data_IF_432048664378
#
_entry.id   IF_432048664378
#
_cell.length_a   1.000
_cell.length_b   1.000
_cell.length_c   1.000
_cell.angle_alpha   90.00
_cell.angle_beta   90.00
_cell.angle_gamma   90.00
#
_symmetry.space_group_name_H-M   'P 1'
#
loop_
_entity.id
_entity.type
_entity.pdbx_description
1 polymer ?
#
# COMPACT_ATOMS: atom_id res chain seq x y z
N UNK A 1 4.33 -60.47 25.19
CA UNK A 1 3.09 -60.38 25.73
C UNK A 1 2.08 -60.09 24.71
N UNK A 2 1.36 -60.70 24.72
CA UNK A 2 0.00 -60.47 23.46
C UNK A 2 -0.94 -59.69 24.50
N UNK A 3 -1.67 -58.89 23.43
CA UNK A 3 -3.16 -58.14 23.80
C UNK A 3 -4.31 -58.91 23.94
N UNK A 4 -4.97 -58.68 24.84
CA UNK A 4 -6.12 -59.92 24.36
C UNK A 4 -7.65 -59.08 23.50
N UNK A 5 -8.09 -59.97 22.83
CA UNK A 5 -8.92 -59.69 21.99
C UNK A 5 -10.45 -59.19 22.50
N UNK A 6 -10.98 -58.49 22.14
CA UNK A 6 -12.62 -57.89 23.08
C UNK A 6 -13.53 -58.18 21.33
N UNK A 7 -14.19 -59.36 22.57
CA UNK A 7 -15.30 -59.96 21.40
C UNK A 7 -16.01 -58.83 20.94
N UNK A 8 -16.50 -59.01 19.83
CA UNK A 8 -17.77 -58.24 19.22
C UNK A 8 -19.00 -58.15 19.90
N UNK A 9 -20.16 -56.78 20.35
CA UNK A 9 -21.32 -56.91 20.43
C UNK A 9 -21.92 -57.16 19.48
N UNK A 10 -22.89 -57.89 19.57
CA UNK A 10 -24.20 -58.12 18.26
C UNK A 10 -24.58 -56.90 18.04
N UNK A 11 -25.11 -56.56 16.98
CA UNK A 11 -26.13 -55.08 16.44
C UNK A 11 -27.47 -55.69 16.44
N UNK A 12 -28.53 -55.17 17.41
CA UNK A 12 -29.86 -55.27 17.39
C UNK A 12 -30.40 -55.09 16.09
N UNK A 13 -31.30 -55.59 15.97
CA UNK A 13 -32.00 -55.87 14.46
C UNK A 13 -32.95 -54.81 14.45
N UNK A 14 -32.97 -54.40 13.12
CA UNK A 14 -33.90 -53.10 12.67
C UNK A 14 -35.55 -52.99 12.80
N UNK A 15 -35.99 -52.55 13.59
CA UNK A 15 -37.28 -52.18 13.85
C UNK A 15 -38.09 -51.59 12.49
N UNK A 16 -39.28 -52.10 12.40
CA UNK A 16 -39.84 -51.64 11.18
C UNK A 16 -40.79 -49.96 11.22
N UNK A 17 -40.15 -49.30 10.32
CA UNK A 17 -40.88 -48.26 10.58
C UNK A 17 -42.83 -48.04 10.21
N UNK A 18 -42.95 -47.20 11.30
CA UNK A 18 -44.31 -47.22 11.59
C UNK A 18 -45.05 -46.36 10.51
N UNK A 19 -46.37 -46.50 10.24
CA UNK A 19 -47.12 -46.23 9.04
C UNK A 19 -47.33 -44.66 9.01
N UNK A 20 -46.54 -44.01 7.66
CA UNK A 20 -46.96 -42.88 7.56
C UNK A 20 -47.92 -41.86 7.51
N UNK A 21 -48.80 -41.67 8.72
CA UNK A 21 -50.12 -40.78 8.13
C UNK A 21 -49.92 -39.66 7.30
N UNK A 22 -50.42 -39.80 6.04
CA UNK A 22 -50.56 -38.81 5.18
C UNK A 22 -51.16 -37.39 5.61
N UNK A 23 -50.02 -36.67 6.55
CA UNK A 23 -50.61 -35.01 6.45
C UNK A 23 -50.88 -34.12 5.68
N UNK A 24 -52.19 -33.38 5.57
CA UNK A 24 -52.78 -32.48 4.40
C UNK A 24 -51.45 -31.48 3.96
N UNK A 25 -51.31 -31.80 2.70
CA UNK A 25 -50.50 -30.74 1.98
C UNK A 25 -50.76 -29.39 2.43
N UNK A 26 -49.78 -28.35 2.84
CA UNK A 26 -49.92 -27.25 3.38
C UNK A 26 -49.95 -26.05 1.94
N UNK A 27 -51.33 -25.78 1.13
CA UNK A 27 -51.28 -25.56 0.19
C UNK A 27 -49.99 -24.74 -0.69
N UNK A 28 -49.42 -25.02 -1.42
CA UNK A 28 -48.49 -24.06 -2.07
C UNK A 28 -48.89 -23.04 -2.24
N UNK A 29 -48.09 -21.91 -1.79
CA UNK A 29 -48.10 -20.49 -2.70
C UNK A 29 -48.03 -20.72 -3.87
N UNK A 30 -48.84 -19.92 -4.71
CA UNK A 30 -48.76 -20.01 -6.26
C UNK A 30 -47.95 -19.66 -6.70
N UNK A 31 -46.99 -19.97 -7.90
CA UNK A 31 -46.07 -20.20 -8.25
C UNK A 31 -45.40 -18.57 -8.77
N UNK A 32 -46.42 -17.75 -9.24
CA UNK A 32 -46.70 -16.64 -10.15
C UNK A 32 -46.61 -15.67 -8.89
N UNK A 33 -46.52 -15.68 -7.86
CA UNK A 33 -46.12 -14.70 -6.61
C UNK A 33 -44.52 -14.82 -6.05
N UNK A 34 -44.44 -15.98 -6.42
CA UNK A 34 -42.88 -16.51 -6.15
C UNK A 34 -42.19 -15.37 -7.43
N UNK A 35 -42.65 -15.85 -8.48
CA UNK A 35 -41.81 -15.31 -9.90
C UNK A 35 -41.84 -13.64 -9.59
N UNK A 36 -43.28 -13.01 -9.06
CA UNK A 36 -43.43 -11.50 -9.41
C UNK A 36 -42.37 -10.93 -8.48
N UNK A 37 -42.26 -11.70 -7.21
CA UNK A 37 -41.19 -11.13 -6.02
C UNK A 37 -39.96 -11.29 -6.38
N UNK A 38 -39.36 -12.19 -7.44
CA UNK A 38 -37.80 -12.34 -7.58
C UNK A 38 -37.93 -11.47 -8.72
N UNK A 39 -38.79 -10.78 -9.92
CA UNK A 39 -38.70 -9.51 -10.59
C UNK A 39 -38.64 -8.75 -10.53
N UNK A 40 -39.56 -8.57 -9.12
CA UNK A 40 -39.57 -7.16 -8.74
C UNK A 40 -38.28 -6.68 -8.08
N UNK A 41 -37.32 -7.73 -6.98
CA UNK A 41 -36.38 -7.97 -7.02
C UNK A 41 -34.92 -7.60 -7.86
N UNK A 42 -35.01 -8.16 -8.84
CA UNK A 42 -33.94 -8.12 -9.99
C UNK A 42 -34.36 -6.91 -10.46
N UNK A 43 -35.62 -6.12 -10.69
CA UNK A 43 -35.70 -4.59 -11.24
C UNK A 43 -35.41 -3.50 -10.20
N UNK A 44 -35.45 -3.87 -8.91
CA UNK A 44 -34.95 -2.95 -8.01
C UNK A 44 -33.53 -3.22 -8.03
N UNK A 45 -32.49 -4.04 -7.56
CA UNK A 45 -31.20 -4.30 -7.80
C UNK A 45 -31.00 -3.43 -9.35
N UNK A 46 -31.51 -3.79 -10.13
CA UNK A 46 -30.96 -3.36 -11.52
C UNK A 46 -30.89 -1.59 -11.45
N UNK A 47 -32.02 -1.18 -10.79
CA UNK A 47 -32.06 0.51 -10.59
C UNK A 47 -31.65 0.74 -9.80
N UNK A 48 -30.97 -0.15 -8.43
CA UNK A 48 -29.87 0.37 -7.82
C UNK A 48 -29.05 0.64 -8.02
N UNK A 49 -28.43 -0.81 -8.90
CA UNK A 49 -27.14 -0.38 -9.32
C UNK A 49 -27.21 0.54 -10.51
N UNK A 50 -27.90 0.89 -11.49
CA UNK A 50 -28.05 2.22 -12.49
C UNK A 50 -27.83 3.09 -11.74
N UNK A 51 -28.45 3.39 -10.89
CA UNK A 51 -28.35 4.91 -9.94
C UNK A 51 -26.98 4.86 -9.23
N UNK A 52 -26.32 4.21 -9.00
CA UNK A 52 -25.19 3.85 -8.45
C UNK A 52 -23.89 4.04 -9.51
N UNK A 53 -24.40 3.91 -10.95
CA UNK A 53 -23.79 3.67 -11.67
C UNK A 53 -23.93 5.03 -12.33
N UNK A 54 -24.74 5.90 -12.01
CA UNK A 54 -25.33 7.12 -13.11
C UNK A 54 -24.73 8.10 -11.91
N UNK A 55 -24.80 8.20 -11.17
CA UNK A 55 -24.49 9.10 -9.63
C UNK A 55 -22.48 8.94 -9.77
N UNK A 56 -22.22 7.96 -9.97
CA UNK A 56 -20.75 7.52 -10.02
C UNK A 56 -20.22 8.09 -10.95
N UNK A 57 -20.70 7.89 -12.53
CA UNK A 57 -20.89 8.82 -13.74
C UNK A 57 -20.72 10.47 -14.05
N UNK A 58 -21.80 10.99 -13.23
CA UNK A 58 -21.88 12.42 -12.49
C UNK A 58 -20.67 12.96 -12.16
N UNK A 59 -20.36 11.83 -10.84
CA UNK A 59 -18.83 12.10 -10.13
C UNK A 59 -17.66 12.45 -10.74
N UNK A 60 -17.48 11.64 -11.88
CA UNK A 60 -16.58 11.72 -12.44
C UNK A 60 -16.69 12.64 -13.78
N UNK A 61 -17.76 12.81 -13.92
CA UNK A 61 -17.58 14.03 -14.81
C UNK A 61 -17.59 15.66 -14.10
N UNK A 62 -18.11 15.76 -12.91
CA UNK A 62 -17.65 16.59 -11.46
C UNK A 62 -16.35 17.21 -11.40
N UNK A 63 -15.60 15.84 -10.59
CA UNK A 63 -14.69 15.31 -9.82
C UNK A 63 -13.64 15.96 -10.39
N UNK A 64 -12.97 17.19 -9.53
CA UNK A 64 -11.56 17.98 -9.78
C UNK A 64 -10.70 17.49 -8.53
N UNK A 65 -9.23 17.52 -8.47
CA UNK A 65 -8.52 18.00 -7.69
C UNK A 65 -8.72 19.25 -7.27
N UNK A 66 -9.18 19.61 -5.49
CA UNK A 66 -8.46 20.92 -5.61
C UNK A 66 -6.96 21.18 -4.81
N UNK A 67 -6.75 22.04 -5.28
CA UNK A 67 -5.08 22.17 -4.91
C UNK A 67 -5.42 23.69 -4.34
N UNK A 68 -4.85 23.81 -3.42
CA UNK A 68 -4.46 25.50 -2.59
C UNK A 68 -2.98 25.20 -1.84
N UNK A 69 -2.56 26.80 -2.49
CA UNK A 69 -1.94 27.42 -1.39
C UNK A 69 -1.63 27.70 -0.19
N UNK A 70 -0.79 27.04 0.85
CA UNK A 70 -0.94 27.32 2.32
C UNK A 70 0.18 28.32 2.31
N UNK A 71 0.07 28.77 4.28
CA UNK A 71 1.44 29.48 4.51
C UNK A 71 2.50 28.20 4.51
N UNK A 72 2.74 27.38 4.51
CA UNK A 72 3.74 26.16 4.54
C UNK A 72 3.59 25.62 3.31
N UNK A 73 2.93 25.91 2.14
CA UNK A 73 3.21 24.73 1.16
C UNK A 73 2.24 24.98 0.35
N UNK A 74 1.80 23.62 -0.13
CA UNK A 74 0.42 23.18 -0.83
C UNK A 74 -0.90 22.38 0.48
N UNK A 75 -2.24 22.31 -0.32
CA UNK A 75 -2.87 21.84 0.10
C UNK A 75 -3.23 21.04 -1.16
N UNK A 76 -3.61 19.32 -0.81
CA UNK A 76 -4.08 18.53 -1.85
C UNK A 76 -5.22 18.13 -1.86
N UNK A 77 -6.52 18.19 -2.28
CA UNK A 77 -7.78 17.37 -1.55
C UNK A 77 -8.34 16.77 -2.72
N UNK A 78 -9.66 16.28 -2.52
CA UNK A 78 -10.59 15.80 -3.41
C UNK A 78 -12.05 16.60 -3.16
N UNK A 79 -12.70 17.38 -4.31
CA UNK A 79 -14.22 16.93 -4.27
C UNK A 79 -14.83 16.32 -3.80
N UNK A 80 -15.90 16.04 -3.43
CA UNK A 80 -17.27 14.92 -3.28
C UNK A 80 -16.43 13.85 -2.42
N UNK A 81 -15.48 14.02 -1.26
CA UNK A 81 -15.57 12.71 -0.65
C UNK A 81 -14.62 11.57 -1.47
N UNK A 82 -13.56 11.66 -2.43
CA UNK A 82 -13.35 10.52 -2.64
C UNK A 82 -11.87 10.28 -1.82
N UNK A 83 -11.73 9.54 -1.55
CA UNK A 83 -10.67 8.83 -0.63
C UNK A 83 -9.44 9.14 -1.47
N UNK A 84 -8.45 9.72 -0.75
CA UNK A 84 -7.17 9.54 -1.00
C UNK A 84 -6.57 8.22 -0.75
N UNK A 85 -6.33 7.87 -1.79
CA UNK A 85 -5.01 6.99 -1.89
C UNK A 85 -3.63 6.73 -1.44
N UNK A 86 -2.83 6.13 -1.70
CA UNK A 86 -1.88 6.23 -1.82
C UNK A 86 -1.15 7.49 -2.55
N UNK A 87 -0.09 7.77 -1.78
CA UNK A 87 0.59 8.89 -2.55
C UNK A 87 2.51 9.00 -2.70
N UNK A 88 3.15 9.92 -3.53
CA UNK A 88 4.71 9.55 -3.37
C UNK A 88 5.04 10.90 -4.06
N UNK A 89 6.04 11.53 -3.62
CA UNK A 89 6.49 12.99 -3.55
C UNK A 89 7.98 12.58 -4.92
N UNK A 90 7.91 13.54 -5.84
CA UNK A 90 9.41 13.67 -6.31
C UNK A 90 9.53 14.91 -6.71
N UNK A 91 10.94 15.67 -5.86
CA UNK A 91 11.08 16.97 -6.28
C UNK A 91 10.00 18.13 -5.82
N UNK A 92 9.54 18.87 -7.09
CA UNK A 92 8.35 19.59 -6.49
C UNK A 92 7.41 18.80 -7.29
N UNK A 93 6.60 17.33 -7.32
CA UNK A 93 5.69 17.09 -7.87
C UNK A 93 5.20 15.66 -6.87
N UNK A 94 3.91 15.76 -7.15
CA UNK A 94 3.30 14.91 -5.73
C UNK A 94 2.24 13.72 -7.18
N UNK A 95 2.48 12.56 -7.12
CA UNK A 95 1.91 11.44 -7.76
C UNK A 95 0.91 11.10 -6.43
N UNK A 96 -0.29 10.59 -6.79
CA UNK A 96 -1.07 10.30 -5.73
C UNK A 96 -2.76 9.50 -6.09
N UNK A 97 -3.28 9.01 -5.45
CA UNK A 97 -4.14 8.31 -5.70
C UNK A 97 -5.83 9.32 -5.60
N UNK A 98 -6.84 9.02 -5.88
CA UNK A 98 -8.35 9.41 -5.60
C UNK A 98 -9.09 8.63 -6.46
N UNK A 99 -9.52 7.60 -5.29
CA UNK A 99 -10.04 6.38 -5.97
C UNK A 99 -9.73 5.78 -6.96
N UNK A 100 -10.18 5.68 -8.42
CA UNK A 100 -9.84 4.77 -9.90
C UNK A 100 -8.42 5.30 -10.22
N UNK A 101 -8.37 6.85 -10.06
CA UNK A 101 -7.76 8.24 -10.73
C UNK A 101 -6.06 7.89 -10.15
N UNK A 102 -5.61 8.08 -10.95
CA UNK A 102 -3.65 8.38 -10.42
C UNK A 102 -3.54 10.03 -11.24
N UNK A 103 -3.24 10.30 -10.32
CA UNK A 103 -2.71 11.99 -10.88
C UNK A 103 -1.66 12.31 -10.62
N UNK A 104 -0.87 13.74 -11.45
CA UNK A 104 0.64 14.23 -10.94
C UNK A 104 -0.02 15.68 -10.52
N UNK A 105 0.82 16.16 -9.67
CA UNK A 105 0.29 17.32 -9.47
C UNK A 105 1.69 18.33 -9.29
N UNK A 106 1.68 19.31 -9.93
CA UNK A 106 3.34 20.14 -9.64
C UNK A 106 2.92 20.96 -8.95
N UNK A 107 3.90 20.84 -7.86
CA UNK A 107 3.84 21.74 -6.71
C UNK A 107 4.29 22.82 -6.85
N UNK A 108 4.61 23.35 -8.15
CA UNK A 108 5.36 25.33 -8.24
C UNK A 108 4.36 25.89 -9.04
N UNK A 109 3.02 25.29 -9.53
CA UNK A 109 1.94 26.11 -10.53
C UNK A 109 1.08 25.40 -9.85
N UNK A 110 0.22 24.10 -8.98
CA UNK A 110 -0.48 23.67 -8.45
C UNK A 110 -1.38 22.93 -9.67
N UNK A 111 -0.95 23.00 -10.75
CA UNK A 111 -1.69 22.14 -11.59
C UNK A 111 -1.57 20.67 -11.56
N UNK A 112 -2.86 19.93 -11.96
CA UNK A 112 -2.83 18.91 -11.73
C UNK A 112 -3.42 17.84 -13.43
N UNK A 113 -2.35 17.00 -13.52
CA UNK A 113 -2.79 15.63 -14.58
C UNK A 113 -3.02 14.72 -14.08
N UNK A 114 -4.17 14.20 -15.02
CA UNK A 114 -4.80 12.83 -14.60
C UNK A 114 -3.54 11.31 -15.97
N UNK A 115 -3.04 10.71 -15.18
CA UNK A 115 -2.33 9.97 -15.67
C UNK A 115 -2.94 8.55 -15.96
N UNK A 116 -3.97 8.45 -15.45
CA UNK A 116 -4.79 6.79 -15.82
C UNK A 116 -5.54 6.76 -14.95
N UNK A 117 -7.11 5.87 -15.29
CA UNK A 117 -8.08 5.76 -14.47
C UNK A 117 -8.25 4.11 -14.44
N UNK A 118 -8.54 3.47 -13.61
CA UNK A 118 -8.56 2.30 -13.49
C UNK A 118 -10.16 2.35 -14.10
N UNK A 119 -10.84 1.17 -14.67
CA UNK A 119 -12.37 0.78 -14.83
C UNK A 119 -12.90 1.20 -13.70
N UNK A 120 -14.20 1.14 -13.97
CA UNK A 120 -15.09 1.64 -12.80
C UNK A 120 -15.18 1.15 -11.70
N UNK A 121 -14.65 -0.43 -11.43
CA UNK A 121 -14.47 -1.01 -10.29
C UNK A 121 -13.00 -1.38 -10.07
N UNK A 122 -11.73 -0.62 -10.64
CA UNK A 122 -10.94 -1.28 -10.83
C UNK A 122 -10.17 -0.33 -9.57
N UNK A 123 -9.27 -1.05 -8.77
CA UNK A 123 -8.29 -0.03 -8.09
C UNK A 123 -6.62 0.13 -9.10
N UNK A 124 -6.17 1.29 -8.94
CA UNK A 124 -4.66 1.70 -8.65
C UNK A 124 -3.85 1.66 -7.52
N UNK A 125 -2.84 1.24 -7.42
CA UNK A 125 -1.81 1.18 -6.59
C UNK A 125 -1.39 2.10 -5.86
N UNK A 126 -0.45 2.62 -4.77
CA UNK A 126 0.01 3.73 -4.38
C UNK A 126 1.42 3.49 -5.69
N UNK A 127 0.84 5.02 -6.06
CA UNK A 127 2.14 5.63 -7.30
C UNK A 127 3.84 5.69 -6.62
N UNK A 128 4.48 5.38 -7.53
CA UNK A 128 5.96 5.85 -7.24
C UNK A 128 6.36 7.03 -7.96
N UNK A 129 7.53 7.82 -7.49
CA UNK A 129 7.63 8.89 -8.82
C UNK A 129 9.40 9.01 -8.02
N UNK A 130 9.75 9.14 -9.42
CA UNK A 130 11.06 9.92 -9.43
C UNK A 130 11.17 11.28 -10.05
N UNK A 131 12.41 12.09 -10.56
CA UNK A 131 12.19 12.92 -10.95
C UNK A 131 11.71 13.32 -12.44
N UNK A 132 11.41 12.30 -13.26
CA UNK A 132 11.65 12.07 -14.71
C UNK A 132 10.19 10.65 -14.67
N UNK A 133 9.88 9.77 -13.94
CA UNK A 133 9.16 8.86 -14.36
C UNK A 133 8.09 8.56 -13.23
N UNK A 134 6.24 8.34 -13.25
CA UNK A 134 5.88 8.22 -12.28
C UNK A 134 5.65 6.66 -12.77
N UNK A 135 5.28 5.49 -11.42
CA UNK A 135 4.92 4.27 -12.40
C UNK A 135 3.88 4.26 -11.28
N UNK A 136 2.85 3.08 -11.56
CA UNK A 136 1.69 2.73 -10.78
C UNK A 136 1.06 1.43 -11.40
N UNK A 137 0.68 0.73 -10.26
CA UNK A 137 -0.27 -0.40 -10.83
C UNK A 137 -1.32 -0.02 -10.67
N UNK A 138 -2.15 -0.68 -12.24
CA UNK A 138 -3.61 -0.50 -12.31
C UNK A 138 -4.37 -1.64 -12.80
N UNK A 139 -5.49 -1.71 -11.74
CA UNK A 139 -6.02 -3.38 -12.12
C UNK A 139 -7.39 -3.00 -12.99
N UNK A 140 -7.64 -3.74 -13.60
CA UNK A 140 -9.23 -3.80 -14.33
C UNK A 140 -10.11 -3.40 -13.47
N UNK A 141 -10.43 -4.31 -12.58
CA UNK A 141 -11.22 -4.27 -11.81
C UNK A 141 -10.58 -5.27 -9.73
N UNK A 142 -11.26 -4.83 -9.15
CA UNK A 142 -10.53 -5.70 -7.82
C UNK A 142 -10.63 -7.08 -7.72
N UNK A 143 -9.74 -7.66 -7.41
CA UNK A 143 -9.13 -9.58 -7.46
C UNK A 143 -9.11 -9.70 -8.97
N UNK A 144 -9.49 -8.62 -10.12
CA UNK A 144 -9.20 -9.34 -11.38
C UNK A 144 -7.49 -9.90 -11.63
N UNK A 145 -7.45 -10.90 -12.57
CA UNK A 145 -6.46 -11.21 -13.77
C UNK A 145 -5.98 -9.96 -14.04
N UNK A 146 -5.54 -9.72 -14.70
CA UNK A 146 -4.99 -8.54 -15.37
C UNK A 146 -4.43 -6.95 -15.51
N UNK A 147 -4.06 -6.93 -13.90
CA UNK A 147 -3.25 -5.93 -13.21
C UNK A 147 -2.06 -5.40 -14.17
N UNK A 148 -1.36 -4.31 -14.56
CA UNK A 148 -0.92 -4.11 -15.43
C UNK A 148 -0.15 -3.00 -14.45
N UNK A 149 1.87 -3.19 -14.65
CA UNK A 149 3.07 -1.87 -14.23
C UNK A 149 2.32 -0.93 -15.63
N UNK A 150 2.34 0.58 -15.19
CA UNK A 150 2.43 1.27 -16.10
C UNK A 150 3.47 2.48 -15.80
N UNK A 151 4.09 2.94 -16.90
CA UNK A 151 5.09 4.41 -16.65
C UNK A 151 4.20 5.20 -17.45
N UNK A 152 4.50 6.54 -17.11
CA UNK A 152 4.70 7.67 -17.16
C UNK A 152 5.72 8.39 -17.12
N UNK A 153 6.52 8.73 -18.58
CA UNK A 153 7.79 9.73 -18.76
C UNK A 153 6.89 11.08 -18.58
N UNK A 154 7.26 11.95 -17.11
CA UNK A 154 7.42 13.32 -17.15
C UNK A 154 7.75 14.31 -18.55
N UNK A 155 8.91 13.77 -18.80
CA UNK A 155 9.65 14.72 -19.73
C UNK A 155 8.61 14.23 -21.31
N UNK A 156 8.12 13.48 -21.45
CA UNK A 156 8.27 13.30 -23.10
C UNK A 156 6.65 13.12 -22.99
N UNK A 157 5.79 13.45 -21.63
CA UNK A 157 4.54 13.75 -21.92
C UNK A 157 3.76 11.96 -22.02
N UNK A 158 4.50 10.74 -22.02
CA UNK A 158 4.22 9.80 -22.56
C UNK A 158 3.61 8.71 -21.46
N UNK A 159 2.25 7.57 -21.92
CA UNK A 159 2.35 6.42 -20.93
C UNK A 159 2.64 5.34 -21.24
N UNK A 160 3.19 4.38 -20.97
CA UNK A 160 3.91 3.11 -21.96
C UNK A 160 2.97 1.61 -20.61
N UNK A 161 2.71 1.21 -21.10
CA UNK A 161 2.46 -0.09 -20.26
C UNK A 161 3.97 -1.01 -19.89
N UNK A 162 4.19 -1.43 -19.24
CA UNK A 162 5.82 -2.12 -18.63
C UNK A 162 5.58 -3.64 -18.68
N UNK A 163 4.57 -4.19 -17.94
CA UNK A 163 4.39 -5.32 -18.23
C UNK A 163 2.80 -6.23 -17.40
N UNK A 164 2.19 -6.91 -18.13
CA UNK A 164 1.08 -7.46 -16.95
C UNK A 164 1.44 -8.28 -15.18
N UNK A 165 0.51 -8.13 -14.60
CA UNK A 165 0.94 -8.55 -13.22
C UNK A 165 -0.42 -10.04 -12.91
N UNK A 166 0.30 -10.96 -12.66
CA UNK A 166 -1.05 -11.57 -11.93
C UNK A 166 -0.93 -12.02 -10.44
N UNK A 167 -2.02 -11.74 -9.97
CA UNK A 167 -2.44 -11.24 -8.77
C UNK A 167 -2.20 -10.58 -7.97
N UNK A 168 -2.72 -10.58 -6.46
CA UNK A 168 -2.18 -8.43 -6.00
C UNK A 168 -0.42 -8.57 -5.81
N UNK A 169 -0.03 -7.75 -6.09
CA UNK A 169 1.17 -7.48 -6.16
C UNK A 169 1.52 -6.52 -5.51
N UNK A 170 2.75 -6.10 -4.82
CA UNK A 170 2.59 -4.62 -3.99
C UNK A 170 3.14 -3.40 -5.08
N UNK A 171 3.00 -2.42 -4.57
CA UNK A 171 2.72 -1.15 -5.67
C UNK A 171 4.29 -1.38 -5.99
N UNK A 172 4.65 -1.17 -7.25
CA UNK A 172 5.42 -0.69 -7.79
C UNK A 172 6.52 0.98 -7.60
N UNK A 173 7.95 0.58 -7.63
CA UNK A 173 8.81 1.38 -7.05
C UNK A 173 9.67 1.77 -8.09
N UNK A 174 10.53 3.57 -8.02
CA UNK A 174 11.20 4.08 -8.96
C UNK A 174 12.16 4.41 -8.52
N UNK A 175 13.32 4.66 -8.93
CA UNK A 175 14.58 5.60 -8.71
C UNK A 175 14.86 6.20 -9.81
N UNK A 176 15.15 7.36 -9.72
CA UNK A 176 16.23 7.88 -11.09
C UNK A 176 15.46 7.13 -12.21
N UNK A 177 16.21 6.70 -13.38
CA UNK A 177 15.29 5.41 -14.29
C UNK A 177 15.16 4.24 -14.19
N UNK A 178 14.96 3.61 -12.90
CA UNK A 178 14.72 2.40 -12.64
C UNK A 178 13.94 1.95 -11.70
N UNK A 179 12.74 1.04 -12.34
CA UNK A 179 11.81 0.92 -11.84
C UNK A 179 12.11 -0.37 -11.51
N UNK A 180 11.07 -1.21 -10.56
CA UNK A 180 11.10 -2.21 -9.58
C UNK A 180 9.81 -2.51 -9.41
N UNK A 181 9.39 -3.78 -9.53
CA UNK A 181 8.02 -4.39 -9.08
C UNK A 181 8.07 -6.02 -8.95
N UNK A 182 6.59 -6.14 -7.81
CA UNK A 182 6.54 -7.61 -7.90
C UNK A 182 5.24 -8.41 -8.51
N UNK A 183 6.01 -9.72 -9.34
CA UNK A 183 4.92 -10.32 -9.69
C UNK A 183 4.85 -11.67 -9.22
N UNK A 184 3.65 -12.38 -9.12
CA UNK A 184 3.29 -14.17 -8.85
C UNK A 184 4.20 -14.89 -10.46
N UNK A 185 4.92 -15.19 -9.96
CA UNK A 185 5.22 -16.94 -11.09
C UNK A 185 4.92 -18.01 -10.71
N UNK A 186 3.88 -18.33 -10.98
CA UNK A 186 3.46 -19.64 -10.68
C UNK A 186 2.26 -19.67 -9.63
N UNK A 187 1.54 -20.87 -8.14
CA UNK A 187 0.81 -20.49 -7.97
C UNK A 187 1.48 -20.21 -6.14
N UNK A 188 2.48 -20.17 -5.97
CA UNK A 188 3.45 -19.46 -4.40
C UNK A 188 4.53 -18.79 -4.37
N UNK A 189 4.84 -18.44 -5.85
CA UNK A 189 6.41 -18.14 -5.94
C UNK A 189 6.03 -16.45 -6.27
N UNK A 190 6.32 -15.16 -5.48
CA UNK A 190 6.66 -14.01 -5.93
C UNK A 190 8.54 -13.68 -6.55
N UNK A 191 8.19 -12.74 -7.32
CA UNK A 191 9.67 -12.42 -8.09
C UNK A 191 9.46 -10.98 -7.87
N UNK A 192 10.76 -10.67 -7.82
CA UNK A 192 10.71 -9.14 -8.10
C UNK A 192 11.60 -9.19 -9.46
N UNK A 193 10.46 -7.91 -10.14
CA UNK A 193 11.35 -7.66 -11.40
C UNK A 193 11.96 -6.20 -11.48
N UNK A 194 12.43 -5.86 -12.09
CA UNK A 194 12.91 -4.38 -12.51
C UNK A 194 13.37 -4.00 -13.81
N UNK A 195 13.47 -2.75 -14.59
CA UNK A 195 13.55 -2.43 -16.17
C UNK A 195 14.37 -0.83 -15.76
N UNK A 196 15.52 -1.16 -16.59
CA UNK A 196 15.67 0.01 -16.82
C UNK A 196 15.06 1.13 -17.90
N UNK A 197 14.35 2.17 -17.67
CA UNK A 197 13.27 2.83 -18.10
C UNK A 197 14.02 3.25 -19.81
N UNK A 198 15.28 3.85 -19.71
CA UNK A 198 15.73 4.40 -20.58
C UNK A 198 15.83 3.62 -21.51
N UNK A 199 16.62 2.40 -21.43
CA UNK A 199 17.24 1.52 -22.28
C UNK A 199 16.10 0.26 -22.13
N UNK A 200 15.54 0.02 -21.62
CA UNK A 200 14.52 -1.11 -22.02
C UNK A 200 14.91 -2.53 -21.32
N UNK A 201 16.36 -2.45 -20.92
CA UNK A 201 17.16 -3.56 -20.01
C UNK A 201 16.53 -4.16 -19.04
N UNK A 202 15.67 -5.29 -18.90
CA UNK A 202 14.96 -5.89 -17.86
C UNK A 202 15.84 -7.09 -16.89
N UNK A 203 16.11 -6.49 -15.28
CA UNK A 203 16.49 -7.36 -14.46
C UNK A 203 15.49 -8.54 -13.86
N UNK A 204 16.12 -9.27 -12.84
CA UNK A 204 15.26 -9.92 -11.69
C UNK A 204 16.05 -9.85 -10.57
N UNK A 205 15.82 -9.99 -9.18
CA UNK A 205 16.05 -10.01 -7.91
C UNK A 205 15.87 -11.28 -7.50
N UNK A 206 15.35 -12.06 -8.30
CA UNK A 206 14.70 -13.26 -7.88
C UNK A 206 13.73 -13.64 -6.86
N UNK A 207 13.54 -14.36 -5.87
CA UNK A 207 12.09 -14.72 -4.92
C UNK A 207 12.07 -13.52 -3.94
N UNK A 208 11.09 -13.00 -3.80
CA UNK A 208 10.51 -12.26 -2.99
C UNK A 208 10.03 -12.78 -1.44
N UNK A 209 9.00 -14.11 -1.49
CA UNK A 209 9.17 -14.57 -0.39
C UNK A 209 7.46 -14.02 -0.38
N UNK A 210 6.95 -12.98 -1.08
CA UNK A 210 5.86 -12.36 -0.39
C UNK A 210 5.85 -10.92 0.25
N UNK A 211 6.86 -10.23 -0.83
CA UNK A 211 7.52 -8.38 -0.14
C UNK A 211 5.95 -7.80 0.22
N UNK A 212 5.78 -7.62 1.36
CA UNK A 212 5.64 -6.04 1.68
C UNK A 212 6.41 -4.94 1.43
N UNK A 213 6.28 -3.82 1.20
CA UNK A 213 6.63 -2.93 1.67
C UNK A 213 8.13 -2.66 0.60
N UNK A 214 7.85 -2.70 -1.20
CA UNK A 214 8.52 -2.75 -2.12
C UNK A 214 9.54 -1.27 -2.57
N UNK A 215 10.65 -0.83 -1.94
CA UNK A 215 11.25 0.74 -2.61
C UNK A 215 12.66 0.51 -3.11
N UNK A 216 12.92 1.53 -3.97
CA UNK A 216 14.34 1.51 -4.60
C UNK A 216 14.31 2.74 -4.18
N UNK A 217 15.79 3.16 -4.08
CA UNK A 217 16.43 4.70 -3.95
C UNK A 217 18.27 4.24 -4.76
N UNK A 218 18.26 5.08 -5.32
CA UNK A 218 19.47 5.09 -6.09
C UNK A 218 19.59 3.89 -6.84
N UNK A 219 20.85 3.22 -6.65
CA UNK A 219 21.06 1.87 -6.86
C UNK A 219 20.26 0.33 -5.85
N UNK A 220 19.68 0.79 -4.52
CA UNK A 220 19.86 0.40 -3.48
C UNK A 220 18.00 -0.16 -4.07
N UNK A 221 17.67 -1.32 -3.98
CA UNK A 221 16.45 -1.70 -3.72
C UNK A 221 15.81 -2.86 -2.01
N UNK A 222 14.98 -2.30 -1.35
CA UNK A 222 14.53 -3.33 -0.62
C UNK A 222 13.40 -3.72 -0.22
N UNK A 223 12.80 -4.59 0.53
CA UNK A 223 11.93 -5.15 0.75
C UNK A 223 11.83 -5.80 2.24
N UNK A 224 10.55 -5.98 2.73
CA UNK A 224 10.21 -6.74 3.57
C UNK A 224 9.70 -7.84 3.39
N UNK A 225 10.65 -9.10 3.38
CA UNK A 225 9.68 -10.79 3.23
C UNK A 225 9.75 -11.23 4.94
N UNK A 226 8.49 -11.97 4.51
CA UNK A 226 8.19 -12.80 5.85
C UNK A 226 9.14 -13.85 5.40
N UNK A 227 9.10 -14.33 6.81
CA UNK A 227 10.50 -15.56 6.27
C UNK A 227 9.91 -16.34 6.27
N UNK A 228 10.57 -17.37 5.45
CA UNK A 228 10.52 -19.15 4.91
C UNK A 228 10.31 -19.89 6.30
N UNK A 229 9.27 -20.35 6.26
CA UNK A 229 9.36 -21.68 7.64
C UNK A 229 8.50 -21.14 8.78
N UNK A 230 8.76 -21.72 9.86
CA UNK A 230 7.96 -21.57 11.12
C UNK A 230 7.87 -19.99 11.37
N UNK A 231 6.96 -19.45 12.29
CA UNK A 231 6.63 -18.95 12.46
C UNK A 231 8.22 -17.70 12.53
N UNK A 232 8.58 -16.68 12.01
CA UNK A 232 9.72 -16.12 12.45
C UNK A 232 9.40 -14.66 12.17
N UNK A 233 10.16 -14.09 12.59
CA UNK A 233 10.36 -12.26 12.05
C UNK A 233 10.58 -11.90 10.88
N UNK A 234 9.73 -11.04 10.39
CA UNK A 234 9.96 -10.57 8.60
C UNK A 234 11.65 -10.68 8.33
N UNK A 235 12.14 -10.35 7.70
CA UNK A 235 13.68 -9.99 7.22
C UNK A 235 13.98 -8.77 6.04
N UNK A 236 14.22 -8.07 6.56
CA UNK A 236 14.58 -7.19 5.64
C UNK A 236 15.62 -7.19 4.70
N UNK A 237 15.19 -7.58 3.21
CA UNK A 237 16.26 -7.98 2.51
C UNK A 237 16.90 -6.22 1.82
N UNK A 238 18.01 -6.21 1.51
CA UNK A 238 18.52 -4.75 0.41
C UNK A 238 19.93 -5.82 -0.85
N UNK A 239 19.27 -4.59 -1.72
CA UNK A 239 19.69 -5.30 -2.84
C UNK A 239 20.87 -3.96 -3.28
N UNK A 240 22.11 -4.28 -3.59
CA UNK A 240 22.67 -2.97 -4.40
C UNK A 240 22.59 -3.13 -5.97
N UNK A 241 21.91 -2.84 -6.91
CA UNK A 241 22.28 -3.37 -8.29
C UNK A 241 23.40 -2.71 -9.12
N UNK A 242 24.15 -1.85 -8.23
CA UNK A 242 25.44 -1.44 -8.95
C UNK A 242 26.49 -2.84 -8.72
N UNK A 243 26.01 -3.41 -7.45
CA UNK A 243 27.55 -4.89 -7.78
C UNK A 243 26.86 -5.48 -7.30
N UNK A 244 25.67 -5.98 -7.13
CA UNK A 244 24.55 -7.33 -6.96
C UNK A 244 24.69 -7.60 -5.05
N UNK A 245 25.60 -6.65 -4.45
CA UNK A 245 26.07 -7.10 -2.71
C UNK A 245 24.45 -7.11 -2.59
N UNK A 246 23.96 -8.13 -1.33
CA UNK A 246 22.90 -8.01 -0.58
C UNK A 246 22.94 -8.32 0.56
N UNK A 247 22.07 -8.01 1.64
CA UNK A 247 21.83 -8.22 3.24
C UNK A 247 20.62 -8.50 3.22
N UNK A 248 20.60 -9.62 4.70
CA UNK A 248 19.61 -9.93 5.06
C UNK A 248 19.44 -9.45 6.25
N UNK A 249 19.08 -8.03 6.99
CA UNK A 249 18.50 -7.65 7.87
C UNK A 249 17.91 -8.47 8.95
N UNK A 250 17.97 -9.00 10.09
CA UNK A 250 16.81 -9.34 10.90
C UNK A 250 16.20 -8.35 11.94
N UNK A 251 15.12 -7.53 11.66
CA UNK A 251 15.12 -6.64 12.27
C UNK A 251 14.95 -6.62 13.92
N UNK A 252 14.82 -8.06 14.44
CA UNK A 252 14.42 -8.39 15.49
C UNK A 252 15.22 -8.94 16.04
N UNK A 253 15.66 -9.09 17.43
CA UNK A 253 15.96 -10.28 18.36
C UNK A 253 15.25 -11.96 18.23
N UNK A 254 15.48 -13.10 17.91
CA UNK A 254 14.81 -13.93 17.53
C UNK A 254 13.19 -14.50 18.57
N UNK A 255 13.63 -13.61 19.67
CA UNK A 255 12.30 -14.23 20.87
C UNK A 255 10.89 -13.08 20.87
N UNK A 256 10.84 -12.34 19.74
CA UNK A 256 9.93 -10.97 20.21
C UNK A 256 9.54 -11.02 18.94
N UNK A 257 8.02 -11.25 18.94
CA UNK A 257 6.96 -11.49 17.61
C UNK A 257 6.77 -9.91 17.99
N UNK A 258 6.89 -9.24 16.73
CA UNK A 258 7.43 -7.38 16.03
C UNK A 258 6.89 -7.56 14.61
N UNK A 259 6.31 -6.49 14.77
CA UNK A 259 5.88 -5.91 13.11
C UNK A 259 7.23 -4.90 12.67
N UNK A 260 7.45 -4.65 11.33
CA UNK A 260 8.42 -3.97 10.50
C UNK A 260 6.92 -3.01 9.90
N UNK A 261 6.99 -1.54 10.33
CA UNK A 261 6.43 -0.46 10.83
C UNK A 261 6.21 0.25 9.21
N UNK A 262 7.53 0.14 8.46
CA UNK A 262 7.91 0.98 7.40
C UNK A 262 9.55 0.95 7.35
N UNK A 263 10.02 1.06 6.20
CA UNK A 263 11.42 0.96 5.84
C UNK A 263 10.71 2.20 4.68
N UNK A 264 12.90 2.51 5.09
CA UNK A 264 13.12 3.28 4.31
C UNK A 264 14.81 3.69 3.46
N UNK A 265 15.20 4.03 2.89
CA UNK A 265 16.50 3.79 2.55
C UNK A 265 16.51 5.68 1.96
N UNK A 266 18.47 6.08 3.05
CA UNK A 266 18.65 7.52 3.13
C UNK A 266 20.34 6.96 2.54
N UNK A 267 20.63 7.19 1.66
CA UNK A 267 21.74 7.06 0.84
C UNK A 267 22.29 5.33 1.12
N UNK A 268 23.23 5.23 1.62
CA UNK A 268 23.32 3.62 2.38
C UNK A 268 22.75 3.43 3.87
N UNK A 269 22.17 4.05 3.84
CA UNK A 269 21.59 3.83 5.50
C UNK A 269 20.23 3.23 5.28
N UNK A 270 19.87 2.29 5.79
CA UNK A 270 18.53 1.80 5.47
C UNK A 270 17.57 1.82 7.01
N UNK A 271 16.81 2.50 6.99
CA UNK A 271 15.83 3.19 8.74
C UNK A 271 14.70 2.25 8.23
N UNK A 272 14.07 1.83 9.67
CA UNK A 272 12.82 0.77 9.93
C UNK A 272 12.70 1.58 11.06
N UNK A 273 11.10 1.03 11.07
CA UNK A 273 10.07 1.35 12.07
C UNK A 273 9.86 0.24 12.75
N UNK A 274 10.05 -0.22 14.46
CA UNK A 274 9.74 -1.43 14.86
C UNK A 274 8.46 -1.04 16.25
N UNK A 275 8.00 -1.81 15.84
CA UNK A 275 7.10 -2.32 17.32
C UNK A 275 7.51 -3.53 18.16
N UNK A 276 7.64 -3.29 19.23
CA UNK A 276 8.05 -4.15 20.55
C UNK A 276 7.08 -3.94 21.61
N UNK A 277 7.11 -4.77 22.51
CA UNK A 277 6.11 -4.83 23.08
C UNK A 277 6.11 -3.78 24.44
N UNK A 278 7.71 -2.99 24.36
CA UNK A 278 8.24 -2.57 25.61
C UNK A 278 7.78 -1.08 24.80
N UNK A 279 8.01 -0.78 23.24
CA UNK A 279 8.14 0.55 22.81
C UNK A 279 8.13 0.52 21.28
N UNK A 280 7.59 1.27 20.36
CA UNK A 280 7.76 1.71 19.10
C UNK A 280 8.99 2.78 19.16
N UNK A 281 10.07 2.28 18.12
CA UNK A 281 11.36 2.70 17.49
C UNK A 281 11.57 2.62 16.36
N UNK A 282 11.89 3.42 15.88
CA UNK A 282 12.74 4.10 14.63
C UNK A 282 14.39 3.65 14.99
N UNK A 283 14.81 2.78 13.75
CA UNK A 283 16.37 2.68 14.29
C UNK A 283 17.10 2.63 12.53
N UNK A 284 18.41 2.76 12.35
CA UNK A 284 18.70 2.50 11.19
C UNK A 284 19.97 1.62 10.98
N UNK A 285 20.42 1.17 9.96
CA UNK A 285 21.52 0.48 9.77
C UNK A 285 22.22 0.86 8.45
N UNK A 286 23.35 1.05 9.16
CA UNK A 286 24.52 1.35 7.91
C UNK A 286 24.90 0.06 7.02
N UNK A 287 24.80 0.09 6.04
CA UNK A 287 25.25 -0.91 4.65
C UNK A 287 26.65 -1.41 4.43
N UNK A 288 27.59 -0.17 4.94
CA UNK A 288 28.69 -0.52 5.08
C UNK A 288 29.46 -1.09 5.95
N UNK A 289 28.71 -0.57 7.27
CA UNK A 289 29.85 -0.82 8.69
C UNK A 289 28.84 -1.81 9.19
N UNK A 290 27.46 -2.09 8.60
CA UNK A 290 26.40 -3.11 9.96
C UNK A 290 26.35 -2.73 11.09
N UNK A 291 26.92 -1.46 11.38
CA UNK A 291 26.54 -0.59 12.50
C UNK A 291 24.85 -0.20 12.75
N UNK A 292 24.14 -0.65 13.89
CA UNK A 292 22.57 -0.22 14.09
C UNK A 292 22.07 0.50 15.37
N UNK A 293 21.55 1.46 14.84
CA UNK A 293 21.26 2.57 15.97
C UNK A 293 19.67 3.04 16.00
N UNK A 294 19.27 2.92 16.90
CA UNK A 294 18.24 3.45 17.66
C UNK A 294 17.93 5.08 17.45
N UNK A 295 16.96 5.71 16.73
CA UNK A 295 17.23 7.56 16.33
C UNK A 295 16.16 7.92 17.07
N UNK A 296 15.08 7.11 17.36
CA UNK A 296 13.95 7.61 17.90
C UNK A 296 13.14 6.15 18.87
N UNK A 297 12.83 6.80 19.86
CA UNK A 297 11.60 5.95 20.91
C UNK A 297 10.37 6.47 20.97
N UNK A 298 9.30 5.76 21.40
CA UNK A 298 7.63 6.41 21.66
C UNK A 298 7.32 6.92 20.42
N UNK A 299 7.48 6.09 19.12
CA UNK A 299 7.27 7.09 17.86
C UNK A 299 5.46 6.61 17.92
N UNK A 300 5.19 5.52 18.09
CA UNK A 300 3.57 4.99 17.92
C UNK A 300 3.72 3.94 16.58
N UNK A 301 3.14 3.25 16.15
CA UNK A 301 2.85 3.17 14.75
C UNK A 301 2.97 4.33 13.47
N UNK A 302 3.83 5.31 13.33
CA UNK A 302 3.72 6.11 12.65
C UNK A 302 4.67 5.79 11.24
N UNK A 303 3.98 6.15 9.93
CA UNK A 303 4.87 6.42 8.82
C UNK A 303 6.22 6.93 9.00
N UNK A 304 7.03 6.89 8.03
CA UNK A 304 8.69 7.07 8.03
C UNK A 304 9.11 7.39 6.96
N UNK A 305 9.78 8.45 6.25
CA UNK A 305 10.23 8.65 5.03
C UNK A 305 11.56 8.67 5.36
N UNK A 306 12.78 8.67 4.23
CA UNK A 306 14.18 9.00 4.12
C UNK A 306 14.61 9.57 2.84
N UNK A 307 15.10 10.19 2.97
CA UNK A 307 16.14 11.02 1.75
C UNK A 307 17.28 11.37 2.48
N UNK A 308 18.43 11.29 1.20
CA UNK A 308 19.77 12.00 1.36
C UNK A 308 20.38 11.65 3.15
N UNK A 309 20.55 12.48 3.76
CA UNK A 309 20.55 12.63 5.27
C UNK A 309 19.33 13.01 6.13
N UNK A 310 18.08 13.02 5.65
CA UNK A 310 17.22 13.31 6.35
C UNK A 310 16.29 12.29 6.49
N UNK A 311 15.97 12.46 7.96
CA UNK A 311 14.39 10.75 8.29
C UNK A 311 13.19 12.09 8.62
N UNK A 312 12.32 11.25 8.35
CA UNK A 312 10.93 12.35 8.41
C UNK A 312 10.01 11.22 9.21
N UNK A 313 9.18 11.71 10.04
CA UNK A 313 8.14 10.55 10.90
C UNK A 313 7.30 11.29 11.50
N UNK A 314 5.81 10.89 11.63
CA UNK A 314 5.10 11.44 12.23
C UNK A 314 4.90 10.67 13.95
N UNK A 315 4.86 11.72 14.40
CA UNK A 315 4.83 11.33 16.39
C UNK A 315 3.60 11.47 16.92
N UNK A 316 3.27 11.01 17.26
CA UNK A 316 2.12 11.52 18.59
C UNK A 316 2.95 11.99 19.86
N UNK A 317 1.91 13.48 20.19
CA UNK A 317 2.31 14.38 20.71
C UNK A 317 1.04 13.65 22.07
N UNK A 318 1.16 14.81 23.40
CA UNK A 318 0.64 14.18 24.86
C UNK A 318 -0.51 14.76 24.49
N UNK A 319 -0.57 15.85 24.01
CA UNK A 319 -1.81 16.74 23.51
C UNK A 319 -2.79 16.42 22.83
N UNK A 320 -2.42 15.33 21.93
CA UNK A 320 -3.42 14.80 20.97
C UNK A 320 -3.01 15.29 19.51
N UNK A 321 -1.62 15.91 19.41
CA UNK A 321 -1.66 16.41 17.96
C UNK A 321 -0.41 15.11 17.28
N UNK A 322 -0.24 15.59 16.03
CA UNK A 322 0.52 14.52 15.44
C UNK A 322 1.71 15.21 14.63
N UNK A 323 3.07 15.38 15.61
CA UNK A 323 3.61 16.15 15.06
C UNK A 323 4.84 15.31 13.68
N UNK A 324 5.28 16.15 13.01
CA UNK A 324 5.79 15.72 11.89
C UNK A 324 7.39 16.04 12.21
N UNK A 325 7.94 15.26 12.42
CA UNK A 325 9.38 15.35 13.10
C UNK A 325 10.48 15.04 11.91
N UNK A 326 11.69 15.50 11.97
CA UNK A 326 12.93 15.40 11.60
C UNK A 326 13.70 15.29 11.99
N UNK A 327 15.03 14.46 11.32
CA UNK A 327 16.62 14.17 11.97
C UNK A 327 17.37 13.98 10.85
N UNK A 328 18.34 14.87 11.25
CA UNK A 328 19.63 14.23 9.84
C UNK A 328 20.50 13.51 10.47
N UNK A 329 20.85 12.37 10.13
CA UNK A 329 21.42 11.14 10.07
C UNK A 329 23.11 11.25 10.31
N UNK A 330 23.54 12.95 9.92
CA UNK A 330 24.71 13.35 9.96
C UNK A 330 24.82 13.22 11.39
N UNK A 331 24.08 14.25 12.32
CA UNK A 331 24.16 14.49 13.55
C UNK A 331 23.13 15.37 14.16
N UNK A 332 22.57 16.00 15.05
CA UNK A 332 21.98 16.85 15.88
C UNK A 332 20.88 16.62 16.27
N UNK A 333 19.67 17.15 16.65
CA UNK A 333 18.42 16.46 17.73
C UNK A 333 17.29 16.67 16.60
N UNK A 334 17.01 15.66 17.21
CA UNK A 334 15.02 15.92 15.98
C UNK A 334 14.43 17.15 16.36
N UNK A 335 13.79 17.80 15.20
CA UNK A 335 13.21 18.83 14.97
C UNK A 335 12.00 19.30 14.09
N UNK A 336 11.12 19.35 14.72
CA UNK A 336 9.49 19.65 14.84
C UNK A 336 9.45 20.53 13.50
N UNK A 337 8.47 19.66 12.14
CA UNK A 337 8.75 20.21 10.97
C UNK A 337 7.41 21.20 10.63
N UNK A 338 6.19 20.09 11.45
CA UNK A 338 5.06 20.81 11.47
C UNK A 338 4.16 20.22 12.73
N UNK A 339 3.33 20.73 13.23
CA UNK A 339 1.68 20.41 14.18
C UNK A 339 0.70 19.81 13.01
N UNK A 340 -0.19 18.79 13.71
CA UNK A 340 -1.40 18.48 12.78
C UNK A 340 -2.02 18.29 14.05
N UNK A 341 -3.12 19.22 14.21
CA UNK A 341 -4.30 19.04 14.93
C UNK A 341 -5.07 18.68 14.16
N UNK A 342 -6.13 17.79 14.83
CA UNK A 342 -7.50 17.29 15.01
C UNK A 342 -7.70 15.94 13.60
N UNK A 343 -6.38 15.51 13.52
CA UNK A 343 -6.33 14.34 12.37
C UNK A 343 -5.53 13.30 12.03
N UNK A 344 -5.52 12.26 12.12
CA UNK A 344 -4.48 11.14 11.92
C UNK A 344 -3.54 11.45 10.76
N UNK A 345 -1.96 11.37 10.79
CA UNK A 345 -1.02 11.37 9.61
C UNK A 345 -1.00 9.76 9.51
N UNK A 346 -1.07 9.48 8.01
CA UNK A 346 -1.06 8.16 7.30
C UNK A 346 0.07 7.69 6.76
N UNK A 347 0.59 8.31 6.30
CA UNK A 347 1.91 8.26 5.72
C UNK A 347 2.64 10.24 5.33
N UNK A 348 4.18 10.10 5.60
CA UNK A 348 5.11 11.34 5.20
C UNK A 348 5.75 10.35 3.80
N UNK A 349 5.87 11.79 3.52
CA UNK A 349 6.96 11.64 2.16
C UNK A 349 7.87 12.67 2.19
N UNK A 350 9.21 12.19 1.48
CA UNK A 350 10.31 12.79 1.72
C UNK A 350 10.94 12.90 0.12
N UNK A 351 10.96 14.08 -0.22
CA UNK A 351 11.69 14.12 -1.66
C UNK A 351 13.18 15.44 -1.84
N UNK A 352 14.30 15.33 -1.24
CA UNK A 352 15.29 16.76 -1.20
C UNK A 352 14.48 17.05 0.21
N UNK A 353 14.04 18.73 0.20
CA UNK A 353 13.81 19.31 1.19
C UNK A 353 12.49 19.46 1.37
N UNK A 354 11.63 18.86 0.32
CA UNK A 354 9.90 18.66 0.62
C UNK A 354 9.47 17.66 1.19
N UNK A 355 8.79 18.10 2.31
CA UNK A 355 7.69 17.50 3.18
C UNK A 355 6.86 17.43 2.81
N UNK A 356 6.16 16.43 2.49
CA UNK A 356 4.27 15.41 2.58
C UNK A 356 4.04 15.12 3.31
N UNK A 357 2.73 14.77 4.18
CA UNK A 357 2.11 14.41 4.47
C UNK A 357 0.61 13.93 4.18
N UNK A 358 -0.32 12.62 4.59
CA UNK A 358 -1.27 12.58 4.13
C UNK A 358 -1.98 12.55 5.66
N UNK A 359 -3.14 13.50 5.52
CA UNK A 359 -3.67 13.74 6.91
C UNK A 359 -5.55 13.01 6.84
N UNK A 360 -5.89 12.06 7.29
CA UNK A 360 -7.36 11.62 7.46
C UNK A 360 -8.02 12.31 8.27
N UNK A 361 -9.08 13.01 8.21
CA UNK A 361 -9.47 13.77 8.96
C UNK A 361 -10.43 12.88 9.98
N UNK A 362 -11.18 13.18 10.82
CA UNK A 362 -12.17 12.59 12.04
C UNK A 362 -13.35 12.27 10.91
N UNK A 363 -13.94 12.77 9.70
CA UNK A 363 -15.09 12.59 9.21
C UNK A 363 -13.89 11.69 8.11
N UNK A 364 -15.24 10.53 7.26
CA UNK A 364 -14.66 9.20 6.59
C UNK A 364 -14.26 9.75 4.98
N UNK A 365 -14.08 11.22 4.92
CA UNK A 365 -13.98 11.76 3.59
C UNK A 365 -13.29 13.34 3.53
N UNK A 366 -12.53 13.83 4.77
CA UNK A 366 -12.20 14.72 5.34
C UNK A 366 -10.02 14.72 4.69
N UNK A 367 -9.55 14.07 4.05
CA UNK A 367 -8.20 13.44 3.90
C UNK A 367 -7.85 14.86 2.59
N UNK A 368 -6.79 14.82 2.96
CA UNK A 368 -5.47 15.88 2.38
C UNK A 368 -4.31 15.50 2.40
N UNK A 369 -3.69 15.58 1.39
CA UNK A 369 -2.16 15.92 1.42
C UNK A 369 -1.88 17.46 1.92
N UNK A 370 -0.68 17.80 2.98
CA UNK A 370 -0.10 19.04 3.05
C UNK A 370 1.49 18.44 2.41
N UNK A 371 2.05 19.82 2.09
CA UNK A 371 3.21 19.54 1.61
C UNK A 371 3.84 21.34 3.05
N UNK A 372 5.58 21.04 2.73
CA UNK A 372 6.07 22.07 3.18
C UNK A 372 7.40 21.97 2.92
N UNK A 373 8.23 22.90 2.72
CA UNK A 373 9.75 22.90 2.13
C UNK A 373 10.43 23.36 3.65
N UNK A 374 11.33 22.43 3.46
CA UNK A 374 12.53 22.75 4.59
C UNK A 374 13.61 24.18 4.45
N UNK A 375 13.60 24.86 5.42
CA UNK A 375 14.46 25.97 5.03
C UNK A 375 15.93 25.40 4.81
#
# INVERSE_FOLDING_TARGET
MPEPLIAGAASPAPVPPAPLTRGAAPGRPHSWVRALIISALILLVGAVLGAAGFVFEQSRATWRPQVSATSAGWRVSTSHGLQLGGSALGGDRLAWEAGPFTLLTDLRSGKSRLLGAAATTGSASVPSISDRFVVWLQAPAYGSSGAAVWVYDVSRGRRTRLGGVQGMSQSPAVSGTTAVWETFAGTNTQRIHGIHLVTGRRFSLGESGGASQLIIRGTLVAWVAPRSGPPGPPVITVVDLADGRRWAIAPYPRSQGSDVLGIALAGRTLVWGRSTAAADEILTYDLDTAAVRTIAQGVGRSPLAADGDLVVWAQPSAQGETRIVGLRLSGGDPFTIAAVAGGTVRNVFLSGETVAWHVAGTLLFDTYIQTTRLP
#
